data_IF_336775005058
#
_entry.id   IF_336775005058
#
_cell.length_a   1.000
_cell.length_b   1.000
_cell.length_c   1.000
_cell.angle_alpha   90.00
_cell.angle_beta   90.00
_cell.angle_gamma   90.00
#
_symmetry.space_group_name_H-M   'P 1'
#
loop_
_entity.id
_entity.type
_entity.pdbx_description
1 polymer ?
#
# COMPACT_ATOMS: atom_id res chain seq x y z
N UNK A 1 -8.40 -42.12 -25.63
CA UNK A 1 -7.33 -42.62 -24.43
C UNK A 1 -6.75 -41.04 -23.40
N UNK A 2 -6.78 -41.42 -22.35
CA UNK A 2 -5.70 -41.62 -21.53
C UNK A 2 -4.10 -40.90 -21.37
N UNK A 3 -3.89 -40.21 -21.04
CA UNK A 3 -3.96 -40.48 -19.35
C UNK A 3 -2.41 -39.11 -18.90
N UNK A 4 -3.22 -38.80 -17.62
CA UNK A 4 -2.14 -38.30 -17.20
C UNK A 4 -0.63 -38.88 -16.84
N UNK A 5 0.84 -38.27 -16.40
CA UNK A 5 1.82 -38.17 -15.41
C UNK A 5 2.18 -36.59 -15.13
N UNK A 6 2.30 -35.64 -14.27
CA UNK A 6 1.92 -35.87 -12.44
C UNK A 6 3.33 -35.80 -12.34
N UNK A 7 3.10 -35.31 -10.71
CA UNK A 7 5.06 -34.65 -10.36
C UNK A 7 5.79 -33.43 -10.74
N UNK A 8 6.61 -32.33 -9.84
CA UNK A 8 6.16 -32.21 -8.65
C UNK A 8 7.64 -31.29 -8.29
N UNK A 9 7.80 -29.86 -7.77
CA UNK A 9 8.12 -29.36 -6.37
C UNK A 9 9.91 -29.32 -6.54
N UNK A 10 10.40 -28.55 -6.35
CA UNK A 10 11.41 -27.96 -5.29
C UNK A 10 12.96 -27.90 -6.09
N UNK A 11 13.22 -26.53 -5.01
CA UNK A 11 14.08 -26.27 -4.52
C UNK A 11 14.68 -25.00 -5.63
N UNK A 12 14.55 -23.86 -4.60
CA UNK A 12 15.52 -22.74 -4.38
C UNK A 12 17.22 -22.81 -4.74
N UNK A 13 17.97 -22.04 -5.13
CA UNK A 13 19.33 -22.08 -4.60
C UNK A 13 19.96 -20.73 -5.67
N UNK A 14 20.36 -19.75 -4.22
CA UNK A 14 21.76 -18.51 -4.48
C UNK A 14 21.27 -17.75 -6.36
N UNK A 15 21.17 -16.66 -5.54
CA UNK A 15 22.37 -15.23 -5.96
C UNK A 15 22.70 -14.68 -4.73
N UNK A 16 24.06 -14.86 -4.56
CA UNK A 16 24.66 -13.83 -3.80
C UNK A 16 24.79 -12.50 -4.05
N UNK A 17 24.06 -11.41 -3.83
CA UNK A 17 24.41 -10.04 -3.66
C UNK A 17 26.07 -9.77 -3.10
N UNK A 18 26.70 -9.65 -3.60
CA UNK A 18 28.08 -9.12 -2.80
C UNK A 18 27.70 -7.40 -2.96
N UNK A 19 27.41 -7.12 -1.84
CA UNK A 19 27.94 -5.51 -1.23
C UNK A 19 28.99 -5.30 -0.69
N UNK A 20 29.84 -4.36 -1.19
CA UNK A 20 30.92 -3.52 -0.53
C UNK A 20 30.81 -2.15 -0.96
N UNK A 21 31.26 -1.68 0.45
CA UNK A 21 30.69 0.05 0.55
C UNK A 21 31.29 1.07 -0.08
N UNK A 22 30.14 2.07 -0.20
CA UNK A 22 30.67 3.44 -0.86
C UNK A 22 30.65 4.33 0.10
N UNK A 23 32.29 5.14 0.87
CA UNK A 23 32.08 5.84 2.08
C UNK A 23 31.92 7.63 1.77
N UNK A 24 31.13 8.12 2.66
CA UNK A 24 31.32 9.29 3.06
C UNK A 24 30.85 10.23 2.46
N UNK A 25 29.84 10.90 2.46
CA UNK A 25 29.37 12.34 1.91
C UNK A 25 28.56 13.24 3.33
N UNK A 26 29.11 13.98 3.71
CA UNK A 26 28.74 15.31 4.85
C UNK A 26 27.27 15.91 4.46
N UNK A 27 26.48 15.92 5.51
CA UNK A 27 25.51 16.52 5.67
C UNK A 27 25.34 17.59 6.91
N UNK A 28 25.45 19.09 6.51
CA UNK A 28 25.49 19.81 7.55
C UNK A 28 24.54 21.45 6.17
N UNK A 29 23.64 22.23 7.39
CA UNK A 29 22.19 22.42 7.56
C UNK A 29 21.60 23.56 6.81
N UNK A 30 20.54 23.81 6.49
CA UNK A 30 19.84 25.03 6.32
C UNK A 30 17.85 24.44 6.24
N UNK A 31 17.54 24.43 7.55
CA UNK A 31 16.03 24.88 7.65
C UNK A 31 15.88 25.52 8.20
N UNK A 32 15.46 26.72 7.37
CA UNK A 32 15.32 28.05 7.74
C UNK A 32 14.63 28.86 6.72
N UNK A 33 13.76 28.47 5.95
CA UNK A 33 12.73 29.37 4.99
C UNK A 33 11.48 28.61 4.40
N UNK A 34 11.39 27.50 5.45
CA UNK A 34 9.97 26.55 4.43
C UNK A 34 8.69 27.04 5.65
N UNK A 35 8.46 28.41 6.57
CA UNK A 35 7.91 28.43 7.48
C UNK A 35 6.71 29.95 6.99
N UNK A 36 7.01 30.24 5.86
CA UNK A 36 6.75 31.74 4.76
C UNK A 36 5.90 31.51 3.78
N UNK A 37 5.69 30.07 3.07
CA UNK A 37 6.00 29.98 2.16
C UNK A 37 4.16 28.90 2.08
N UNK A 38 3.89 28.59 3.02
CA UNK A 38 2.33 27.97 3.05
C UNK A 38 1.03 28.81 3.37
N UNK A 39 1.42 29.88 3.31
CA UNK A 39 -0.06 30.79 3.66
C UNK A 39 -0.45 31.82 1.75
N UNK A 40 1.03 31.57 1.17
CA UNK A 40 1.21 31.88 -0.05
C UNK A 40 -0.06 30.95 -1.19
N UNK A 41 0.27 29.33 -1.13
CA UNK A 41 0.04 28.26 -1.90
C UNK A 41 -1.72 28.57 -1.64
N UNK A 42 -2.50 28.47 -0.59
CA UNK A 42 -3.72 28.37 -0.39
C UNK A 42 -4.97 29.60 -0.78
N UNK A 43 -3.84 30.67 -0.88
CA UNK A 43 -4.72 32.05 -1.65
C UNK A 43 -4.61 31.78 -3.16
N UNK A 44 -4.24 31.04 -3.85
CA UNK A 44 -3.84 30.82 -4.88
C UNK A 44 -4.54 29.94 -5.73
N UNK A 45 -4.43 29.03 -5.10
CA UNK A 45 -6.05 27.71 -5.23
C UNK A 45 -7.14 28.49 -5.30
N UNK A 46 -7.60 29.40 -4.24
CA UNK A 46 -8.73 29.72 -4.42
C UNK A 46 -9.14 30.51 -5.50
N UNK A 47 -8.10 31.22 -6.01
CA UNK A 47 -8.45 31.91 -7.21
C UNK A 47 -8.26 31.41 -8.56
N UNK A 48 -7.40 30.39 -8.34
CA UNK A 48 -7.77 29.68 -9.70
C UNK A 48 -9.22 28.57 -9.78
N UNK A 49 -9.88 28.27 -8.55
CA UNK A 49 -11.11 27.57 -8.62
C UNK A 49 -12.27 28.83 -9.39
N UNK A 50 -11.92 29.85 -9.14
CA UNK A 50 -13.23 30.70 -9.45
C UNK A 50 -13.15 31.30 -10.85
N UNK A 51 -11.78 31.15 -11.31
CA UNK A 51 -11.36 31.78 -12.94
C UNK A 51 -11.56 30.57 -13.79
N UNK A 52 -11.85 28.80 -13.22
CA UNK A 52 -12.46 28.15 -14.36
C UNK A 52 -13.43 28.24 -15.13
N UNK A 53 -14.19 29.26 -15.34
CA UNK A 53 -14.87 29.55 -16.33
C UNK A 53 -14.59 29.67 -17.88
N UNK A 54 -13.24 30.02 -17.95
CA UNK A 54 -12.85 30.88 -18.95
C UNK A 54 -11.81 30.20 -19.85
N UNK A 55 -10.69 29.05 -19.15
CA UNK A 55 -10.00 28.01 -19.89
C UNK A 55 -10.89 27.11 -20.55
N UNK A 56 -11.80 26.52 -20.76
CA UNK A 56 -12.79 25.89 -21.45
C UNK A 56 -12.57 26.38 -23.04
N UNK A 57 -12.35 27.54 -23.02
CA UNK A 57 -12.59 28.28 -24.40
C UNK A 57 -11.29 28.23 -25.07
N UNK A 58 -9.76 28.18 -24.13
CA UNK A 58 -8.40 27.98 -24.74
C UNK A 58 -7.89 26.52 -25.05
N UNK A 59 -8.38 25.93 -24.19
CA UNK A 59 -8.35 24.15 -25.07
C UNK A 59 -8.76 23.86 -25.62
N UNK A 60 -9.97 24.61 -25.99
CA UNK A 60 -10.66 23.73 -27.50
C UNK A 60 -10.03 24.35 -28.68
N UNK A 61 -9.18 26.32 -28.97
CA UNK A 61 -8.64 26.40 -29.79
C UNK A 61 -7.06 26.05 -29.85
N UNK A 62 -6.37 25.23 -28.82
CA UNK A 62 -5.07 25.24 -28.96
C UNK A 62 -5.16 23.51 -30.19
N UNK A 63 -6.24 22.55 -29.76
CA UNK A 63 -6.49 21.21 -30.32
C UNK A 63 -6.77 21.09 -31.62
N UNK A 64 -7.27 22.78 -32.74
CA UNK A 64 -7.94 22.65 -33.84
C UNK A 64 -7.23 23.43 -34.82
N UNK A 65 -5.91 24.05 -34.30
CA UNK A 65 -4.38 24.33 -35.02
C UNK A 65 -3.74 22.99 -35.22
N UNK A 66 -3.51 22.38 -34.36
CA UNK A 66 -2.39 20.83 -34.12
C UNK A 66 -3.56 19.97 -35.78
N UNK A 67 -4.86 19.83 -35.18
CA UNK A 67 -5.95 19.40 -36.08
C UNK A 67 -6.39 20.11 -37.98
N UNK A 68 -5.67 20.85 -38.18
CA UNK A 68 -5.53 21.89 -39.15
C UNK A 68 -4.14 21.57 -39.81
N UNK A 69 -3.81 21.01 -39.41
CA UNK A 69 -1.92 20.84 -39.91
C UNK A 69 -1.51 19.52 -40.15
N UNK A 70 -2.47 18.36 -39.31
CA UNK A 70 -2.59 17.10 -39.40
C UNK A 70 -3.67 16.89 -41.03
N UNK A 71 -4.34 17.37 -41.06
CA UNK A 71 -4.82 17.06 -42.51
C UNK A 71 -3.92 17.38 -43.40
N UNK A 72 -3.11 17.95 -43.64
CA UNK A 72 -2.14 18.22 -44.67
C UNK A 72 -1.55 17.45 -45.38
N UNK A 73 -1.26 16.39 -44.11
CA UNK A 73 -0.52 14.96 -44.30
C UNK A 73 -0.92 13.65 -44.28
N UNK A 74 -2.30 13.83 -44.57
CA UNK A 74 -3.19 12.96 -44.74
C UNK A 74 -3.27 12.03 -46.22
N UNK A 75 -3.13 12.72 -46.90
CA UNK A 75 -2.79 12.38 -48.46
C UNK A 75 -1.34 12.12 -48.49
N UNK A 76 -0.63 11.90 -48.07
CA UNK A 76 1.19 11.90 -48.76
C UNK A 76 1.69 10.53 -48.58
N UNK A 77 1.81 10.05 -49.46
CA UNK A 77 1.88 8.78 -49.98
C UNK A 77 3.59 8.78 -49.10
N UNK A 78 3.19 7.70 -48.31
CA UNK A 78 4.48 7.04 -47.84
C UNK A 78 5.64 6.66 -48.43
N UNK A 79 5.18 5.86 -49.27
CA UNK A 79 5.77 4.98 -50.33
C UNK A 79 6.77 5.18 -51.12
N UNK A 80 5.93 6.65 -51.94
CA UNK A 80 6.52 8.00 -52.34
C UNK A 80 8.09 8.41 -52.12
N UNK A 81 8.11 8.79 -50.59
CA UNK A 81 8.64 9.13 -49.58
C UNK A 81 9.81 8.73 -49.35
N UNK A 82 9.33 7.34 -49.26
CA UNK A 82 10.50 6.07 -48.47
C UNK A 82 11.46 5.74 -49.70
N UNK A 83 11.09 5.83 -51.17
CA UNK A 83 11.74 5.49 -52.37
C UNK A 83 12.56 6.90 -52.63
N UNK A 84 12.72 7.84 -52.13
CA UNK A 84 13.37 8.98 -52.28
C UNK A 84 14.64 9.53 -51.52
N UNK A 85 14.42 8.51 -50.12
CA UNK A 85 15.52 8.50 -48.75
C UNK A 85 16.74 7.70 -49.57
N UNK A 86 17.93 8.61 -49.31
CA UNK A 86 18.92 7.42 -49.59
C UNK A 86 18.99 6.41 -48.35
N UNK A 87 19.58 5.21 -49.02
CA UNK A 87 19.81 4.31 -47.59
C UNK A 87 20.32 4.40 -46.38
N UNK A 88 21.18 5.81 -45.90
CA UNK A 88 21.75 6.14 -45.12
C UNK A 88 20.97 7.31 -44.27
N UNK A 89 19.97 7.52 -45.07
CA UNK A 89 18.32 8.25 -44.08
C UNK A 89 17.42 7.70 -44.02
N UNK A 90 17.22 6.74 -44.55
CA UNK A 90 16.03 5.49 -43.90
C UNK A 90 16.92 4.67 -42.88
N UNK A 91 18.20 4.59 -42.96
CA UNK A 91 18.89 4.04 -40.88
C UNK A 91 18.68 4.85 -40.20
N UNK A 92 18.72 6.41 -40.02
CA UNK A 92 18.82 7.05 -39.90
C UNK A 92 17.09 7.47 -39.07
N UNK A 93 16.68 7.81 -39.71
CA UNK A 93 15.00 7.66 -39.55
C UNK A 93 14.26 5.93 -38.67
N UNK A 94 15.18 5.10 -38.87
CA UNK A 94 14.49 4.04 -37.92
C UNK A 94 15.12 4.00 -36.56
N UNK A 95 16.51 4.41 -37.01
CA UNK A 95 17.19 4.73 -34.96
C UNK A 95 16.01 5.52 -34.65
N UNK A 96 15.76 6.82 -35.11
CA UNK A 96 14.95 7.70 -34.30
C UNK A 96 13.62 7.42 -34.05
N UNK A 97 12.89 6.29 -34.67
CA UNK A 97 11.72 5.21 -34.23
C UNK A 97 11.74 4.16 -33.57
N UNK A 98 13.30 3.71 -33.20
CA UNK A 98 13.44 3.31 -31.99
C UNK A 98 13.77 4.00 -30.87
N UNK A 99 14.09 5.14 -30.99
CA UNK A 99 14.40 5.98 -29.58
C UNK A 99 13.00 6.78 -29.21
N UNK A 100 11.86 6.68 -30.08
CA UNK A 100 10.63 7.56 -29.70
C UNK A 100 10.03 6.63 -28.92
N UNK A 101 9.97 5.31 -28.44
CA UNK A 101 9.50 4.14 -27.65
C UNK A 101 9.88 3.81 -26.78
N UNK A 102 10.65 3.88 -25.94
CA UNK A 102 11.28 3.13 -24.72
C UNK A 102 10.84 1.93 -24.20
N UNK A 103 9.14 2.14 -24.23
CA UNK A 103 8.22 1.19 -23.86
C UNK A 103 7.88 0.03 -24.16
N UNK A 104 8.34 -0.31 -25.83
CA UNK A 104 7.56 -1.35 -26.92
C UNK A 104 7.43 -2.41 -26.08
N UNK A 105 6.49 -3.18 -25.63
CA UNK A 105 6.01 -4.10 -24.54
C UNK A 105 6.13 -5.66 -24.92
N UNK A 106 6.01 -5.21 -26.50
CA UNK A 106 6.63 -6.97 -27.47
C UNK A 106 7.69 -7.21 -27.40
N UNK A 107 8.30 -5.74 -27.45
CA UNK A 107 10.27 -6.93 -27.10
C UNK A 107 10.33 -7.15 -25.49
N UNK A 108 11.57 -8.35 -25.67
CA UNK A 108 12.05 -8.90 -24.18
C UNK A 108 13.06 -7.37 -23.62
N UNK A 109 12.79 -7.62 -22.14
CA UNK A 109 14.21 -6.67 -21.73
C UNK A 109 15.19 -6.39 -21.94
N UNK A 110 16.06 -8.04 -22.73
CA UNK A 110 17.23 -7.58 -23.07
C UNK A 110 17.45 -7.39 -24.33
N UNK A 111 16.57 -6.72 -25.30
CA UNK A 111 16.82 -6.43 -26.75
C UNK A 111 16.45 -4.94 -26.47
N UNK A 112 15.98 -4.25 -25.72
CA UNK A 112 15.79 -3.04 -25.07
C UNK A 112 17.40 -2.15 -25.07
N UNK A 113 17.88 -3.02 -24.72
CA UNK A 113 19.67 -2.59 -24.86
C UNK A 113 20.05 -2.05 -26.50
N UNK A 114 20.37 -0.73 -26.22
CA UNK A 114 20.74 -0.25 -27.50
C UNK A 114 21.91 -0.19 -28.17
N UNK A 115 22.76 -1.24 -27.16
CA UNK A 115 24.44 -1.41 -27.35
C UNK A 115 24.21 -2.88 -28.36
N UNK A 116 23.39 -3.16 -29.21
CA UNK A 116 23.55 -4.18 -30.30
C UNK A 116 24.83 -4.15 -31.36
N UNK A 117 25.96 -4.66 -30.68
CA UNK A 117 27.02 -4.18 -31.51
C UNK A 117 26.94 -5.37 -32.94
N UNK A 118 26.54 -4.90 -34.21
CA UNK A 118 26.85 -5.77 -35.47
C UNK A 118 28.68 -6.55 -35.43
N UNK A 119 29.44 -6.23 -34.28
CA UNK A 119 30.48 -7.10 -34.32
C UNK A 119 30.49 -8.37 -33.52
N UNK A 120 31.03 -9.45 -34.20
CA UNK A 120 31.30 -10.67 -33.83
C UNK A 120 32.24 -10.49 -32.72
N UNK A 121 31.66 -11.05 -31.11
CA UNK A 121 31.93 -11.57 -29.96
C UNK A 121 33.29 -11.97 -30.04
N UNK A 122 34.50 -10.74 -29.87
CA UNK A 122 35.76 -10.62 -29.84
C UNK A 122 36.17 -11.47 -28.61
N UNK A 123 36.09 -12.93 -28.45
CA UNK A 123 36.80 -13.45 -27.29
C UNK A 123 36.54 -13.27 -25.55
N UNK A 124 37.02 -13.37 -25.22
CA UNK A 124 36.99 -13.48 -23.37
C UNK A 124 37.90 -11.69 -23.11
N UNK A 125 36.92 -11.25 -22.00
CA UNK A 125 37.28 -9.75 -21.93
C UNK A 125 38.65 -9.85 -21.30
N UNK A 126 39.57 -8.76 -22.01
CA UNK A 126 40.90 -9.16 -21.49
C UNK A 126 41.05 -7.18 -21.25
N UNK A 127 40.89 -7.24 -19.63
CA UNK A 127 41.01 -5.88 -18.79
C UNK A 127 42.10 -4.86 -19.10
N UNK A 128 43.01 -5.87 -18.92
CA UNK A 128 44.68 -5.01 -19.34
C UNK A 128 45.17 -4.05 -20.90
N UNK A 129 44.17 -4.83 -22.01
CA UNK A 129 44.47 -4.45 -23.41
C UNK A 129 43.31 -2.94 -22.79
N UNK A 130 42.18 -3.58 -22.68
CA UNK A 130 40.95 -2.54 -22.90
C UNK A 130 41.30 -1.31 -22.03
N UNK A 131 41.92 -1.40 -21.04
CA UNK A 131 42.87 -0.17 -20.10
C UNK A 131 43.96 0.83 -20.94
N UNK A 132 45.05 -0.30 -21.66
CA UNK A 132 45.49 0.61 -22.69
C UNK A 132 45.25 1.01 -23.97
N UNK A 133 44.10 0.54 -24.22
CA UNK A 133 43.26 1.36 -25.45
C UNK A 133 42.50 2.36 -25.05
N UNK A 134 42.24 2.68 -23.91
CA UNK A 134 41.43 3.68 -23.36
C UNK A 134 42.41 4.63 -22.91
N UNK A 135 43.77 4.57 -22.59
CA UNK A 135 44.87 5.48 -22.24
C UNK A 135 45.20 5.82 -23.68
N UNK A 136 45.26 5.16 -24.63
CA UNK A 136 46.08 5.69 -25.55
C UNK A 136 44.62 6.78 -26.64
N UNK A 137 43.75 6.20 -26.45
CA UNK A 137 42.64 7.00 -27.17
C UNK A 137 42.75 8.04 -26.34
N UNK A 138 42.61 8.52 -24.61
CA UNK A 138 42.23 9.91 -24.33
C UNK A 138 43.77 10.83 -24.12
N UNK A 139 44.95 10.31 -25.07
CA UNK A 139 46.23 10.47 -24.92
C UNK A 139 45.76 11.44 -26.72
N UNK A 140 45.08 10.57 -27.51
CA UNK A 140 44.95 10.92 -28.80
C UNK A 140 44.01 12.03 -29.28
N UNK A 141 42.99 11.85 -28.15
CA UNK A 141 41.89 13.17 -28.33
C UNK A 141 42.37 14.17 -27.62
N UNK A 142 42.45 15.12 -28.57
CA UNK A 142 42.69 16.60 -28.14
C UNK A 142 41.63 16.93 -26.78
N UNK A 143 42.50 18.02 -26.03
CA UNK A 143 41.60 18.69 -25.01
C UNK A 143 40.44 19.26 -25.43
N UNK A 144 39.20 19.86 -26.01
CA UNK A 144 38.45 20.74 -26.57
C UNK A 144 39.07 22.18 -25.39
N UNK A 145 39.64 23.13 -26.41
CA UNK A 145 39.49 24.80 -25.86
C UNK A 145 38.28 25.29 -24.96
N UNK A 146 38.44 25.58 -23.54
CA UNK A 146 37.45 26.48 -23.20
C UNK A 146 36.95 27.58 -23.84
N UNK A 147 35.49 27.59 -23.75
CA UNK A 147 34.86 28.70 -24.25
C UNK A 147 35.87 29.96 -23.91
N UNK A 148 36.06 30.18 -22.67
CA UNK A 148 36.19 31.25 -21.79
C UNK A 148 37.54 31.13 -21.52
N UNK A 149 39.12 31.77 -21.59
CA UNK A 149 40.51 31.37 -21.12
C UNK A 149 40.16 31.46 -19.53
N UNK A 150 40.99 30.38 -19.00
CA UNK A 150 40.98 30.67 -17.40
C UNK A 150 41.92 31.73 -17.24
N UNK A 151 41.52 32.98 -16.42
CA UNK A 151 42.28 33.92 -16.17
C UNK A 151 42.98 34.35 -15.32
N UNK A 152 42.93 33.04 -14.34
CA UNK A 152 43.87 33.01 -13.16
C UNK A 152 43.58 33.88 -11.62
N UNK A 153 42.83 34.97 -12.22
CA UNK A 153 42.03 35.72 -11.03
C UNK A 153 41.02 34.57 -10.33
N UNK A 154 41.31 34.90 -8.89
CA UNK A 154 40.61 34.40 -8.02
C UNK A 154 40.18 35.61 -7.53
N UNK A 155 38.43 36.03 -8.26
CA UNK A 155 37.16 36.48 -7.73
C UNK A 155 36.74 36.40 -6.52
N UNK A 156 36.76 36.94 -5.50
CA UNK A 156 36.18 36.39 -4.24
C UNK A 156 36.91 36.73 -2.92
N UNK A 157 36.23 37.65 -2.10
CA UNK A 157 36.90 37.50 -0.78
C UNK A 157 37.03 35.88 0.11
N UNK A 158 38.46 36.04 -0.23
CA UNK A 158 39.40 34.98 0.99
C UNK A 158 38.10 34.66 2.25
N UNK A 159 37.51 33.23 2.10
CA UNK A 159 36.68 32.75 3.15
C UNK A 159 37.37 32.42 4.20
N UNK A 160 37.44 33.26 4.76
CA UNK A 160 37.35 33.43 6.44
C UNK A 160 36.16 32.74 6.91
N UNK A 161 36.66 31.54 7.74
CA UNK A 161 35.95 30.34 8.33
C UNK A 161 35.08 31.35 9.65
N UNK A 162 33.66 30.93 9.74
CA UNK A 162 33.05 31.47 10.48
C UNK A 162 33.48 31.04 11.97
N UNK A 163 34.31 31.25 12.70
CA UNK A 163 33.40 30.93 13.88
C UNK A 163 32.60 30.26 14.91
N UNK A 164 32.46 29.13 14.83
CA UNK A 164 31.61 28.29 14.81
C UNK A 164 31.26 28.62 16.41
N UNK A 165 30.16 29.54 16.78
CA UNK A 165 30.23 29.93 18.08
C UNK A 165 29.89 29.06 18.52
N UNK A 166 30.00 28.25 19.45
CA UNK A 166 29.34 27.18 20.16
C UNK A 166 28.02 27.25 20.53
N UNK A 167 26.83 26.86 20.30
CA UNK A 167 25.33 26.54 20.76
C UNK A 167 25.73 26.89 22.31
N UNK A 168 25.06 28.46 22.37
CA UNK A 168 25.08 28.18 24.24
C UNK A 168 24.25 27.59 24.57
N UNK A 169 25.01 25.96 25.56
CA UNK A 169 24.15 25.24 26.25
C UNK A 169 24.25 25.93 27.36
N UNK A 170 22.36 26.52 27.19
CA UNK A 170 21.34 26.34 28.37
C UNK A 170 22.18 25.19 29.46
N UNK A 171 22.80 25.56 30.31
CA UNK A 171 22.83 24.21 31.43
C UNK A 171 21.72 24.42 31.84
N UNK A 172 20.93 23.33 31.74
CA UNK A 172 19.97 22.51 31.91
C UNK A 172 20.07 22.33 33.64
N UNK A 173 20.73 23.13 34.67
CA UNK A 173 20.42 22.19 36.38
C UNK A 173 19.51 21.51 36.14
N UNK A 174 19.01 20.19 36.10
CA UNK A 174 18.60 19.37 37.03
C UNK A 174 18.63 19.87 38.23
N UNK A 175 17.02 18.89 39.27
CA UNK A 175 16.94 18.36 40.35
C UNK A 175 18.50 17.86 40.69
N UNK A 176 19.34 17.71 42.22
CA UNK A 176 20.57 16.46 42.14
C UNK A 176 20.10 15.29 42.12
N UNK A 177 18.57 14.92 42.55
CA UNK A 177 18.36 13.58 42.69
C UNK A 177 18.09 13.16 41.20
N UNK A 178 17.88 13.88 40.54
CA UNK A 178 16.99 13.78 38.76
C UNK A 178 19.08 13.51 38.02
N UNK A 179 19.64 14.08 38.19
CA UNK A 179 20.70 14.37 38.05
C UNK A 179 21.90 12.81 38.50
N UNK A 180 21.55 11.94 39.73
CA UNK A 180 22.33 11.41 39.94
C UNK A 180 21.33 10.16 39.32
N UNK A 181 20.07 9.81 39.19
CA UNK A 181 19.31 9.05 38.56
C UNK A 181 19.61 8.96 37.09
N UNK A 182 19.83 9.68 36.67
CA UNK A 182 19.98 9.82 35.14
C UNK A 182 21.82 9.38 35.19
N UNK A 183 22.77 9.83 35.80
CA UNK A 183 23.78 9.31 35.74
C UNK A 183 24.19 7.73 36.35
N UNK A 184 22.91 7.30 37.19
CA UNK A 184 22.82 5.99 37.31
C UNK A 184 22.09 5.28 36.70
N UNK A 185 21.54 5.44 35.67
CA UNK A 185 20.72 4.55 34.80
C UNK A 185 21.44 4.36 33.48
N UNK A 186 21.23 2.84 32.93
CA UNK A 186 21.72 2.59 32.26
C UNK A 186 21.25 2.90 30.96
N UNK A 187 22.52 2.95 29.38
CA UNK A 187 21.88 3.59 28.15
C UNK A 187 20.52 2.86 27.91
N UNK A 188 20.21 1.59 28.42
CA UNK A 188 18.90 0.52 27.80
C UNK A 188 17.59 1.59 28.09
N UNK A 189 17.71 1.83 29.33
CA UNK A 189 16.67 2.97 30.28
C UNK A 189 16.53 3.76 29.64
N UNK A 190 16.80 4.83 29.59
CA UNK A 190 17.70 5.78 28.60
C UNK A 190 16.91 5.95 27.56
N UNK A 191 16.75 4.89 26.12
CA UNK A 191 16.12 4.70 25.32
C UNK A 191 15.17 4.52 25.71
N UNK A 192 14.42 3.80 26.57
CA UNK A 192 12.67 3.85 26.86
C UNK A 192 12.30 4.42 27.32
N UNK A 193 12.76 5.68 28.34
CA UNK A 193 12.33 7.02 28.72
C UNK A 193 12.36 7.69 27.51
N UNK A 194 13.76 7.72 26.57
CA UNK A 194 13.13 8.83 25.06
C UNK A 194 12.29 8.08 24.33
N UNK A 195 11.54 6.23 23.99
CA UNK A 195 10.44 6.59 23.63
C UNK A 195 9.23 7.02 23.99
N UNK A 196 8.79 6.67 25.84
CA UNK A 196 7.85 7.02 26.26
C UNK A 196 7.93 9.00 26.24
N UNK A 197 8.01 9.54 26.18
CA UNK A 197 9.07 11.12 25.47
C UNK A 197 9.17 11.21 24.38
N UNK A 198 8.62 10.44 23.40
CA UNK A 198 8.46 10.69 22.19
C UNK A 198 9.49 11.28 21.19
N UNK A 199 10.77 10.91 21.87
CA UNK A 199 12.25 11.08 20.91
C UNK A 199 12.22 10.48 20.49
N UNK A 200 12.13 10.22 18.91
CA UNK A 200 12.02 9.39 18.33
C UNK A 200 13.72 9.56 17.12
N UNK A 201 14.22 10.98 17.63
CA UNK A 201 15.38 11.18 16.71
C UNK A 201 16.16 10.75 17.13
N UNK A 202 16.20 10.18 18.18
CA UNK A 202 17.81 9.57 18.90
C UNK A 202 17.92 7.97 18.97
N UNK A 203 16.97 7.30 18.21
CA UNK A 203 16.63 6.08 18.32
C UNK A 203 16.13 5.31 16.94
N UNK A 204 16.58 4.33 16.45
CA UNK A 204 16.00 3.80 15.52
C UNK A 204 14.42 3.46 15.27
N UNK A 205 13.79 2.85 14.52
CA UNK A 205 12.26 2.79 14.30
C UNK A 205 11.67 1.54 15.25
N UNK A 206 13.10 0.45 14.81
CA UNK A 206 12.24 -0.95 15.47
C UNK A 206 13.00 -0.60 17.09
N UNK A 207 13.62 0.03 17.45
CA UNK A 207 13.66 0.61 18.90
C UNK A 207 12.82 1.06 19.69
N UNK A 208 11.89 2.19 19.02
CA UNK A 208 10.71 2.77 19.16
C UNK A 208 9.55 2.23 19.84
N UNK A 209 9.35 1.01 18.05
CA UNK A 209 8.21 0.57 18.28
C UNK A 209 8.31 -0.92 19.30
N UNK A 210 9.37 -1.46 19.35
CA UNK A 210 9.91 -1.96 20.61
C UNK A 210 9.67 -1.92 21.87
N UNK A 211 10.05 -0.39 22.31
CA UNK A 211 9.94 0.41 23.86
C UNK A 211 8.40 0.55 23.66
N UNK A 212 7.55 0.64 22.86
CA UNK A 212 6.44 1.22 22.72
C UNK A 212 5.18 -0.37 23.05
N UNK A 213 5.58 -1.08 22.36
CA UNK A 213 4.54 -2.21 22.34
C UNK A 213 5.13 -3.60 23.62
N UNK A 214 5.96 -3.39 24.73
CA UNK A 214 6.54 -3.82 25.70
C UNK A 214 6.47 -2.94 26.75
N UNK A 215 6.43 -3.67 27.77
CA UNK A 215 6.74 -3.11 29.07
C UNK A 215 7.26 -3.22 29.87
N UNK A 216 8.62 -3.88 29.43
CA UNK A 216 10.13 -4.00 29.58
C UNK A 216 11.19 -3.81 28.75
N UNK A 217 12.40 -3.54 29.48
CA UNK A 217 13.44 -3.48 28.78
C UNK A 217 13.77 -4.04 27.55
N UNK A 218 13.67 -4.10 26.31
CA UNK A 218 13.81 -4.70 25.71
C UNK A 218 15.43 -4.67 24.20
N UNK A 219 15.86 -3.71 24.81
CA UNK A 219 16.66 -2.86 24.12
C UNK A 219 18.09 -3.09 24.61
N UNK A 220 18.65 -4.27 24.55
CA UNK A 220 20.27 -3.83 25.71
C UNK A 220 21.35 -3.78 24.46
N UNK A 221 21.13 -2.60 23.62
CA UNK A 221 22.10 -2.46 22.68
C UNK A 221 22.70 -0.61 22.65
N UNK A 222 21.91 0.07 23.43
CA UNK A 222 21.98 1.42 23.88
C UNK A 222 22.26 2.38 22.41
N UNK A 223 22.44 3.41 22.64
CA UNK A 223 22.35 4.26 21.66
C UNK A 223 23.34 4.06 20.46
N UNK A 224 24.55 3.48 20.68
CA UNK A 224 25.35 3.45 19.96
C UNK A 224 25.38 2.41 18.83
N UNK A 225 24.14 1.49 19.14
CA UNK A 225 23.81 0.35 18.43
C UNK A 225 24.16 0.14 16.83
N UNK A 226 24.94 -0.63 16.14
CA UNK A 226 24.91 -0.71 14.88
C UNK A 226 23.13 -1.47 14.42
N UNK A 227 22.65 -0.18 13.30
CA UNK A 227 21.45 -0.71 12.77
C UNK A 227 21.34 -2.21 12.14
N UNK A 228 20.83 -3.26 12.55
CA UNK A 228 20.72 -4.39 12.21
C UNK A 228 19.41 -4.42 11.32
N UNK A 229 19.37 -5.45 10.36
CA UNK A 229 18.11 -5.93 9.75
C UNK A 229 17.50 -6.65 10.33
N UNK A 230 15.95 -6.09 10.21
CA UNK A 230 15.24 -6.49 11.16
C UNK A 230 14.83 -8.54 10.97
N UNK A 231 15.30 -9.58 11.90
CA UNK A 231 14.79 -10.52 11.28
C UNK A 231 13.74 -10.60 11.20
N UNK A 232 13.21 -11.59 10.02
CA UNK A 232 11.63 -12.00 10.11
C UNK A 232 11.61 -12.88 11.37
N UNK A 233 10.05 -12.99 11.98
CA UNK A 233 9.93 -13.48 13.49
C UNK A 233 9.34 -14.67 12.35
N UNK A 234 9.16 -15.65 12.66
CA UNK A 234 8.34 -16.46 11.59
C UNK A 234 7.31 -16.77 12.37
N UNK A 235 6.13 -16.17 11.79
CA UNK A 235 4.78 -16.43 11.99
C UNK A 235 4.95 -17.97 12.04
N UNK A 236 4.26 -18.89 13.15
CA UNK A 236 3.94 -20.52 13.32
C UNK A 236 2.13 -20.32 12.17
N UNK A 237 2.97 -21.26 11.50
CA UNK A 237 1.42 -21.65 11.15
C UNK A 237 0.35 -22.24 11.66
N UNK A 238 -0.78 -21.89 12.00
CA UNK A 238 -2.17 -21.48 13.00
C UNK A 238 -2.65 -23.01 12.51
N UNK A 239 -2.71 -24.41 13.20
CA UNK A 239 -3.24 -25.29 13.14
C UNK A 239 -4.76 -25.53 12.95
N UNK A 240 -5.22 -25.81 11.29
CA UNK A 240 -6.62 -26.03 10.68
C UNK A 240 -7.50 -26.43 11.61
N UNK A 241 -8.57 -25.51 10.95
CA UNK A 241 -9.91 -25.56 12.28
C UNK A 241 -10.12 -26.97 11.92
N UNK A 242 -10.66 -27.69 13.30
CA UNK A 242 -10.69 -29.36 13.47
C UNK A 242 -12.30 -29.60 13.09
N UNK A 243 -13.24 -28.28 13.25
CA UNK A 243 -14.45 -28.36 13.36
C UNK A 243 -15.50 -29.01 11.93
N UNK A 244 -16.12 -30.13 12.36
CA UNK A 244 -16.50 -31.19 11.41
C UNK A 244 -17.76 -30.31 10.61
N UNK A 245 -18.24 -30.12 9.53
CA UNK A 245 -19.57 -29.62 8.31
C UNK A 245 -20.30 -30.17 8.69
N UNK A 246 -20.42 -31.45 8.37
CA UNK A 246 -21.49 -32.23 8.25
C UNK A 246 -22.38 -32.66 8.77
N UNK A 247 -21.21 -32.87 10.48
CA UNK A 247 -21.90 -33.07 11.99
C UNK A 247 -22.68 -31.71 12.83
N UNK A 248 -21.84 -30.89 12.08
CA UNK A 248 -22.54 -29.26 12.70
C UNK A 248 -23.64 -28.99 12.20
N UNK A 249 -23.78 -29.73 10.45
CA UNK A 249 -24.89 -28.91 10.16
C UNK A 249 -26.02 -29.92 10.33
N UNK A 250 -25.91 -31.09 10.22
CA UNK A 250 -27.03 -31.89 11.22
C UNK A 250 -27.63 -31.62 12.66
N UNK A 251 -26.44 -31.02 13.75
CA UNK A 251 -26.82 -30.57 14.78
C UNK A 251 -27.58 -28.83 14.75
N UNK A 252 -27.43 -28.47 13.74
CA UNK A 252 -27.77 -27.05 13.39
C UNK A 252 -29.43 -27.25 13.04
N UNK A 253 -29.94 -28.17 12.33
CA UNK A 253 -30.84 -28.62 11.67
C UNK A 253 -32.00 -28.83 12.94
N UNK A 254 -31.49 -29.84 13.87
CA UNK A 254 -32.14 -30.39 14.90
C UNK A 254 -32.14 -28.87 16.02
N UNK A 255 -31.72 -27.71 15.59
CA UNK A 255 -32.17 -26.95 16.85
C UNK A 255 -31.17 -27.47 18.28
N UNK A 256 -30.29 -27.72 18.29
CA UNK A 256 -29.23 -28.05 19.37
C UNK A 256 -29.14 -26.94 20.50
N UNK A 257 -29.59 -26.87 21.74
CA UNK A 257 -29.29 -25.72 22.25
C UNK A 257 -27.97 -25.47 22.67
N UNK A 258 -27.10 -26.23 22.45
CA UNK A 258 -25.91 -26.28 23.22
C UNK A 258 -24.55 -25.67 22.17
N UNK A 259 -25.50 -25.49 20.87
CA UNK A 259 -24.55 -24.96 19.98
C UNK A 259 -24.89 -23.57 19.72
N UNK A 260 -24.19 -22.87 20.23
CA UNK A 260 -24.27 -21.15 19.95
C UNK A 260 -23.08 -20.91 19.03
N UNK A 261 -22.03 -21.39 19.32
CA UNK A 261 -21.29 -20.65 17.75
C UNK A 261 -20.64 -21.66 17.26
N UNK A 262 -20.50 -21.88 15.54
CA UNK A 262 -20.63 -21.72 14.17
C UNK A 262 -19.28 -21.25 14.19
N UNK A 263 -17.80 -22.29 14.06
CA UNK A 263 -17.43 -21.56 13.05
C UNK A 263 -16.34 -22.13 12.50
N UNK A 264 -16.84 -22.00 11.00
CA UNK A 264 -16.18 -22.59 9.88
C UNK A 264 -14.84 -21.68 9.03
N UNK A 265 -14.35 -21.43 9.89
CA UNK A 265 -13.06 -20.11 8.92
C UNK A 265 -12.10 -21.37 8.81
N UNK A 266 -11.27 -20.70 7.90
CA UNK A 266 -10.09 -21.30 7.00
C UNK A 266 -10.31 -23.10 6.71
N UNK A 267 -11.30 -23.02 6.51
CA UNK A 267 -11.65 -24.63 5.97
C UNK A 267 -11.99 -24.91 4.71
N UNK A 268 -11.13 -25.20 4.13
CA UNK A 268 -10.71 -25.05 2.66
C UNK A 268 -11.75 -26.32 2.19
N UNK A 269 -12.17 -26.20 0.70
CA UNK A 269 -13.02 -26.91 0.18
C UNK A 269 -14.91 -27.11 0.30
N UNK A 270 -15.15 -26.48 1.22
CA UNK A 270 -16.56 -26.25 1.87
C UNK A 270 -17.08 -25.87 0.09
N UNK A 271 -18.54 -26.71 -0.30
CA UNK A 271 -19.36 -26.80 -1.04
C UNK A 271 -19.97 -25.22 -1.17
N UNK A 272 -20.42 -24.75 -1.94
CA UNK A 272 -21.02 -23.48 -1.88
C UNK A 272 -22.71 -24.28 -1.93
N UNK A 273 -23.34 -25.35 -2.32
CA UNK A 273 -24.52 -25.71 -1.59
C UNK A 273 -24.79 -26.00 -0.52
N UNK A 274 -23.06 -26.71 0.55
CA UNK A 274 -23.44 -27.22 1.89
C UNK A 274 -23.72 -25.56 2.13
N UNK A 275 -22.57 -24.50 1.90
CA UNK A 275 -22.84 -22.96 2.72
C UNK A 275 -24.38 -22.19 2.39
N UNK A 276 -24.99 -22.74 1.85
CA UNK A 276 -26.21 -22.43 1.51
C UNK A 276 -27.05 -23.23 2.42
N UNK A 277 -26.82 -24.60 2.68
CA UNK A 277 -27.51 -25.33 3.28
C UNK A 277 -27.69 -25.16 5.21
N UNK A 278 -26.35 -24.25 5.16
CA UNK A 278 -26.45 -23.52 6.48
C UNK A 278 -26.97 -22.14 6.39
N UNK A 279 -26.80 -21.22 5.94
CA UNK A 279 -28.04 -20.36 5.35
C UNK A 279 -29.55 -20.96 5.57
N UNK A 280 -29.90 -21.85 5.33
CA UNK A 280 -31.43 -22.58 5.07
C UNK A 280 -31.63 -23.04 6.54
N UNK A 281 -30.53 -23.69 6.74
CA UNK A 281 -30.51 -24.59 9.00
C UNK A 281 -31.23 -23.15 9.49
N UNK A 282 -30.10 -22.61 9.19
CA UNK A 282 -29.75 -21.43 10.44
C UNK A 282 -31.49 -19.97 10.07
N UNK A 283 -32.09 -20.26 8.88
CA UNK A 283 -33.03 -19.36 9.05
C UNK A 283 -34.11 -19.71 10.36
N UNK A 284 -34.34 -21.00 10.27
CA UNK A 284 -35.69 -22.03 11.42
C UNK A 284 -34.35 -21.69 12.78
N UNK A 285 -33.19 -21.87 13.45
CA UNK A 285 -32.38 -21.95 14.36
C UNK A 285 -32.77 -20.81 15.68
N UNK A 286 -33.08 -21.49 16.31
CA UNK A 286 -32.94 -20.57 17.87
C UNK A 286 -32.04 -20.56 18.85
N UNK A 287 -30.71 -21.29 18.59
CA UNK A 287 -29.78 -21.55 19.58
C UNK A 287 -28.50 -21.01 19.22
N UNK A 288 -28.34 -20.93 17.56
CA UNK A 288 -27.03 -20.19 17.12
C UNK A 288 -27.20 -18.95 17.22
N UNK A 289 -25.82 -18.44 18.06
CA UNK A 289 -25.83 -16.60 18.06
C UNK A 289 -24.81 -16.29 17.06
N UNK A 290 -23.32 -17.19 17.11
CA UNK A 290 -22.56 -17.13 16.21
C UNK A 290 -22.06 -17.32 15.16
N UNK A 291 -22.09 -16.74 14.37
CA UNK A 291 -21.57 -17.85 12.83
C UNK A 291 -20.75 -17.16 12.01
N UNK A 292 -19.44 -17.79 11.22
CA UNK A 292 -18.17 -17.39 11.26
C UNK A 292 -17.83 -18.03 10.17
N UNK A 293 -17.78 -17.86 8.66
CA UNK A 293 -17.50 -18.57 7.65
C UNK A 293 -15.86 -17.98 6.74
N UNK A 294 -15.40 -16.81 7.71
CA UNK A 294 -14.09 -16.37 7.21
C UNK A 294 -13.06 -17.29 6.34
N UNK A 295 -12.72 -16.81 5.17
CA UNK A 295 -11.85 -17.32 3.93
C UNK A 295 -12.49 -18.79 3.26
N UNK A 296 -13.51 -19.19 3.60
CA UNK A 296 -14.32 -19.82 2.96
C UNK A 296 -13.92 -20.01 1.19
N UNK A 297 -13.86 -19.33 1.01
CA UNK A 297 -14.10 -19.01 -0.49
C UNK A 297 -16.17 -19.33 -1.29
N UNK A 298 -16.38 -18.11 -0.18
CA UNK A 298 -17.74 -17.89 -0.59
C UNK A 298 -18.07 -16.96 -1.19
N UNK A 299 -19.18 -17.18 -2.47
CA UNK A 299 -20.08 -16.40 -3.44
C UNK A 299 -20.61 -15.00 -3.33
N UNK A 300 -20.89 -14.60 -3.81
CA UNK A 300 -22.82 -14.04 -3.95
C UNK A 300 -23.97 -14.62 -3.53
N UNK A 301 -23.77 -16.16 -4.31
CA UNK A 301 -24.99 -17.04 -4.11
C UNK A 301 -25.35 -17.01 -1.98
N UNK A 302 -24.23 -17.63 -1.85
CA UNK A 302 -24.24 -17.39 -0.29
C UNK A 302 -24.45 -16.45 -0.14
N UNK A 303 -24.23 -15.39 -0.13
CA UNK A 303 -24.50 -13.93 0.37
C UNK A 303 -26.49 -13.62 0.15
N UNK A 304 -26.51 -13.94 -0.95
CA UNK A 304 -28.02 -14.12 -1.27
C UNK A 304 -28.76 -14.76 0.24
N UNK A 305 -27.81 -15.77 0.04
CA UNK A 305 -29.05 -16.93 1.37
C UNK A 305 -28.87 -16.64 2.72
N UNK A 306 -27.39 -16.04 3.06
CA UNK A 306 -27.80 -15.19 4.07
C UNK A 306 -28.49 -13.96 4.54
N UNK A 307 -28.18 -13.27 3.23
CA UNK A 307 -29.44 -12.10 3.32
C UNK A 307 -31.31 -12.57 3.45
N UNK A 308 -31.40 -13.61 2.68
CA UNK A 308 -32.65 -14.43 3.20
C UNK A 308 -32.84 -15.18 4.87
N UNK A 309 -31.29 -15.43 5.06
CA UNK A 309 -32.01 -15.92 5.89
C UNK A 309 -31.96 -14.70 7.49
N UNK A 310 -30.82 -13.82 7.12
CA UNK A 310 -31.04 -12.54 8.44
C UNK A 310 -32.59 -11.92 8.50
N UNK A 311 -33.58 -12.24 7.51
CA UNK A 311 -34.58 -11.62 7.30
C UNK A 311 -36.11 -12.26 8.41
N UNK A 312 -35.62 -13.79 8.78
CA UNK A 312 -36.29 -14.28 9.30
C UNK A 312 -36.12 -14.99 10.56
N UNK A 313 -34.29 -15.39 10.50
CA UNK A 313 -33.57 -15.30 12.08
C UNK A 313 -33.61 -14.47 12.65
N UNK A 314 -34.05 -14.62 14.39
CA UNK A 314 -34.50 -13.89 15.00
C UNK A 314 -33.09 -14.07 16.70
N UNK A 315 -32.35 -15.21 16.04
CA UNK A 315 -30.96 -15.57 17.52
C UNK A 315 -29.82 -15.05 17.10
N UNK A 316 -29.53 -15.11 15.39
CA UNK A 316 -28.03 -14.66 14.96
C UNK A 316 -27.66 -13.10 15.90
N UNK A 317 -26.73 -13.23 16.28
CA UNK A 317 -26.13 -11.80 17.05
C UNK A 317 -24.69 -11.38 16.33
N UNK A 318 -23.63 -11.95 15.84
CA UNK A 318 -22.59 -12.01 15.26
C UNK A 318 -22.42 -12.82 14.00
N UNK A 319 -22.19 -11.91 12.92
CA UNK A 319 -22.18 -12.89 11.76
C UNK A 319 -20.65 -12.35 11.05
N UNK A 320 -19.53 -13.36 10.67
CA UNK A 320 -18.90 -12.89 10.00
C UNK A 320 -17.94 -13.36 8.78
N UNK A 321 -18.06 -12.60 7.63
CA UNK A 321 -18.00 -13.33 6.06
C UNK A 321 -16.52 -12.65 5.54
N UNK A 322 -15.70 -12.46 6.31
CA UNK A 322 -14.31 -11.56 6.10
C UNK A 322 -14.09 -12.62 4.90
N UNK A 323 -13.06 -11.81 4.10
CA UNK A 323 -11.77 -12.71 3.59
C UNK A 323 -12.56 -13.48 2.70
N UNK A 324 -13.52 -13.62 1.61
CA UNK A 324 -14.22 -14.03 1.08
C UNK A 324 -14.40 -13.16 -0.47
N UNK A 325 -15.10 -13.99 -1.32
CA UNK A 325 -15.64 -13.21 -2.98
C UNK A 325 -16.78 -13.02 -2.81
N UNK A 326 -17.18 -12.43 -1.57
CA UNK A 326 -18.46 -11.49 -2.17
C UNK A 326 -18.39 -10.18 -2.70
N UNK A 327 -19.01 -9.56 -3.58
CA UNK A 327 -19.11 -8.60 -4.56
C UNK A 327 -20.23 -7.41 -3.54
N UNK A 328 -19.54 -6.04 -4.57
CA UNK A 328 -20.67 -5.27 -3.62
C UNK A 328 -22.23 -5.72 -4.05
N UNK A 329 -22.81 -6.37 -5.13
CA UNK A 329 -24.24 -6.55 -4.97
C UNK A 329 -24.50 -7.55 -3.69
N UNK A 330 -23.75 -8.62 -3.55
CA UNK A 330 -23.93 -9.82 -2.52
C UNK A 330 -24.12 -9.16 -1.14
N UNK A 331 -22.92 -7.57 -1.05
CA UNK A 331 -22.99 -7.28 0.35
C UNK A 331 -24.38 -6.09 0.48
N UNK A 332 -24.55 -5.85 -0.83
CA UNK A 332 -25.97 -4.55 -0.81
C UNK A 332 -27.01 -5.51 -0.34
N UNK A 333 -26.93 -6.97 -0.73
CA UNK A 333 -28.36 -7.35 0.19
C UNK A 333 -28.59 -8.33 1.12
N UNK A 334 -27.40 -8.10 1.49
CA UNK A 334 -26.83 -8.24 3.10
C UNK A 334 -27.26 -7.71 4.15
N UNK A 335 -27.23 -5.99 3.44
CA UNK A 335 -27.09 -4.90 4.36
C UNK A 335 -28.73 -4.34 4.08
N UNK A 336 -29.09 -4.60 2.97
CA UNK A 336 -30.64 -4.81 2.63
C UNK A 336 -31.35 -5.08 3.88
N UNK A 337 -31.01 -6.47 4.13
CA UNK A 337 -31.61 -7.78 4.96
C UNK A 337 -31.71 -7.08 6.44
N UNK A 338 -31.03 -5.96 7.12
CA UNK A 338 -30.68 -5.11 8.51
C UNK A 338 -32.03 -4.65 8.41
N UNK A 339 -32.32 -4.11 7.56
CA UNK A 339 -33.45 -3.22 7.49
C UNK A 339 -34.62 -3.96 8.43
N UNK A 340 -34.79 -5.31 7.70
CA UNK A 340 -35.48 -5.98 8.62
C UNK A 340 -35.28 -6.28 10.18
N UNK A 341 -33.84 -7.24 10.35
CA UNK A 341 -33.54 -7.60 11.46
C UNK A 341 -33.14 -6.97 12.31
N UNK A 342 -33.96 -7.37 13.50
CA UNK A 342 -33.84 -6.40 15.05
C UNK A 342 -32.63 -7.06 15.91
N UNK A 343 -31.84 -8.14 15.32
CA UNK A 343 -30.91 -9.02 16.55
C UNK A 343 -29.83 -9.14 15.78
N UNK A 344 -29.53 -8.78 14.77
CA UNK A 344 -27.97 -8.72 14.54
C UNK A 344 -27.84 -7.24 15.49
N UNK A 345 -26.20 -7.55 16.06
CA UNK A 345 -25.21 -6.35 16.60
C UNK A 345 -23.99 -6.34 15.82
N UNK A 346 -23.18 -7.50 15.85
CA UNK A 346 -21.94 -7.40 15.12
C UNK A 346 -22.12 -8.50 13.46
N UNK A 347 -21.81 -7.48 12.39
CA UNK A 347 -21.82 -7.98 11.01
C UNK A 347 -20.30 -7.41 10.20
N UNK A 348 -19.30 -8.21 10.15
CA UNK A 348 -18.11 -8.04 9.83
C UNK A 348 -17.80 -8.66 8.48
N UNK A 349 -17.80 -7.87 7.07
CA UNK A 349 -17.33 -8.08 5.66
C UNK A 349 -16.47 -7.89 5.00
N UNK A 350 -15.33 -7.19 5.96
CA UNK A 350 -13.91 -6.80 5.39
C UNK A 350 -13.18 -8.05 4.65
N UNK A 351 -12.07 -7.33 3.77
CA UNK A 351 -11.32 -7.60 3.39
C UNK A 351 -11.78 -8.72 2.14
N UNK A 352 -12.93 -8.34 1.45
CA UNK A 352 -13.16 -9.03 0.50
C UNK A 352 -12.38 -9.00 -0.95
N UNK A 353 -12.43 -10.03 -1.85
CA UNK A 353 -11.41 -10.17 -2.78
C UNK A 353 -11.22 -8.93 -4.02
N UNK A 354 -12.37 -8.24 -4.21
CA UNK A 354 -12.68 -7.13 -5.21
C UNK A 354 -13.04 -5.77 -4.02
N UNK A 355 -12.93 -4.84 -4.19
CA UNK A 355 -12.95 -3.75 -3.60
C UNK A 355 -14.87 -3.64 -4.15
N UNK A 356 -15.86 -3.26 -2.87
CA UNK A 356 -17.17 -2.97 -3.03
C UNK A 356 -17.50 -1.47 -3.94
N UNK A 357 -16.44 -0.66 -4.22
CA UNK A 357 -16.77 0.50 -5.30
C UNK A 357 -17.68 1.84 -4.67
N UNK A 358 -17.36 2.86 -4.59
CA UNK A 358 -17.85 4.28 -4.28
C UNK A 358 -19.47 4.89 -4.26
N UNK A 359 -20.23 3.38 -4.81
CA UNK A 359 -21.56 3.77 -5.24
C UNK A 359 -22.35 2.65 -3.97
N UNK A 360 -21.60 1.55 -4.29
CA UNK A 360 -21.61 0.85 -3.18
C UNK A 360 -21.80 1.17 -1.34
N UNK A 361 -20.55 1.77 -1.08
CA UNK A 361 -20.39 2.34 -0.06
C UNK A 361 -20.95 3.41 0.10
N UNK A 362 -21.54 4.14 -0.29
CA UNK A 362 -23.08 5.13 -0.57
C UNK A 362 -24.02 5.06 0.10
N UNK A 363 -24.53 3.80 -0.70
CA UNK A 363 -25.98 3.08 -0.53
C UNK A 363 -25.35 2.45 0.92
N UNK A 364 -24.46 1.53 1.56
CA UNK A 364 -24.31 0.50 3.02
C UNK A 364 -24.25 1.98 3.50
N UNK A 365 -24.12 3.23 3.78
CA UNK A 365 -23.82 4.22 4.45
C UNK A 365 -25.42 4.30 5.40
N UNK A 366 -26.17 4.82 3.83
CA UNK A 366 -27.34 5.00 3.89
C UNK A 366 -28.50 4.12 4.47
N UNK A 367 -28.50 2.69 3.88
CA UNK A 367 -29.03 1.35 4.72
C UNK A 367 -28.63 1.39 6.50
N UNK A 368 -27.53 1.35 6.54
CA UNK A 368 -26.87 1.65 8.08
C UNK A 368 -27.38 2.35 9.09
N UNK A 369 -28.02 3.93 8.66
CA UNK A 369 -28.71 5.10 8.99
C UNK A 369 -30.04 4.66 9.55
N UNK A 370 -30.82 3.92 9.08
CA UNK A 370 -31.83 2.89 9.06
C UNK A 370 -32.02 1.71 10.44
N UNK A 371 -31.09 1.52 10.25
CA UNK A 371 -31.10 0.20 11.35
C UNK A 371 -30.71 0.66 12.49
N UNK A 372 -31.05 0.15 14.03
CA UNK A 372 -30.96 0.53 15.23
C UNK A 372 -30.19 -0.43 15.92
N UNK A 373 -29.88 -1.56 15.73
CA UNK A 373 -29.65 -2.65 16.26
C UNK A 373 -27.93 -2.97 15.96
N UNK A 374 -27.67 -2.67 15.06
CA UNK A 374 -26.20 -3.01 14.84
C UNK A 374 -25.48 -2.24 15.70
N UNK A 375 -24.29 -2.99 16.18
CA UNK A 375 -23.54 -2.09 16.86
C UNK A 375 -22.09 -1.85 16.42
N UNK A 376 -21.55 -2.97 15.41
CA UNK A 376 -20.33 -2.92 15.06
C UNK A 376 -20.15 -3.54 13.27
N UNK A 377 -19.75 -2.81 12.90
CA UNK A 377 -19.90 -2.80 11.25
C UNK A 377 -18.13 -2.92 11.07
N UNK A 378 -18.18 -4.16 10.82
CA UNK A 378 -16.47 -4.50 9.98
C UNK A 378 -16.39 -4.44 8.54
N UNK A 379 -15.96 -3.15 8.62
CA UNK A 379 -15.58 -2.58 7.04
C UNK A 379 -15.11 -1.41 6.84
N UNK A 380 -13.58 -1.89 6.53
CA UNK A 380 -12.93 -0.65 5.80
C UNK A 380 -13.74 0.67 4.90
N UNK A 381 -14.52 1.49 5.21
CA UNK A 381 -14.97 2.46 3.91
C UNK A 381 -13.78 3.07 3.33
N UNK A 382 -13.51 3.18 2.13
CA UNK A 382 -12.74 3.83 1.49
C UNK A 382 -12.78 5.77 1.41
N UNK A 383 -14.32 5.77 1.07
CA UNK A 383 -14.80 7.31 0.88
C UNK A 383 -14.80 7.75 2.41
N UNK A 384 -14.56 8.97 2.40
CA UNK A 384 -14.50 9.65 3.98
C UNK A 384 -16.20 10.01 4.37
N UNK A 385 -16.54 10.03 3.46
CA UNK A 385 -18.30 10.30 3.32
C UNK A 385 -19.07 9.32 4.21
N UNK A 386 -19.09 7.91 3.31
CA UNK A 386 -19.69 7.60 3.80
C UNK A 386 -19.13 6.53 5.22
N UNK A 387 -17.34 6.28 5.39
CA UNK A 387 -17.01 6.36 6.73
C UNK A 387 -17.65 7.19 7.79
N UNK A 388 -17.62 8.25 7.84
CA UNK A 388 -18.35 9.33 9.19
C UNK A 388 -19.61 8.60 9.44
N UNK A 389 -20.33 8.74 8.14
CA UNK A 389 -21.67 8.10 8.24
C UNK A 389 -22.26 7.16 8.87
N UNK A 390 -21.56 5.84 8.62
CA UNK A 390 -21.60 4.48 9.16
C UNK A 390 -21.05 4.67 10.91
N UNK A 391 -19.53 5.27 11.02
CA UNK A 391 -19.65 5.78 12.30
C UNK A 391 -20.31 6.16 13.30
N UNK A 392 -20.61 7.29 12.96
CA UNK A 392 -21.95 7.96 13.58
C UNK A 392 -23.46 6.89 13.88
N UNK A 393 -23.85 6.63 12.64
CA UNK A 393 -24.64 5.43 12.84
C UNK A 393 -24.75 3.89 14.05
N UNK A 394 -23.53 3.98 13.87
CA UNK A 394 -22.90 2.43 15.26
C UNK A 394 -22.42 3.98 16.34
N UNK A 395 -22.44 4.68 16.43
CA UNK A 395 -22.31 5.70 17.69
C UNK A 395 -23.54 5.89 18.40
N UNK A 396 -24.69 5.70 17.09
CA UNK A 396 -26.15 6.61 17.87
C UNK A 396 -26.92 4.79 18.71
N UNK A 397 -26.35 3.65 17.66
CA UNK A 397 -26.94 3.00 17.70
C UNK A 397 -26.43 2.34 19.50
N UNK A 398 -24.75 2.61 19.62
CA UNK A 398 -24.20 2.06 21.18
C UNK A 398 -24.89 2.89 22.23
N UNK A 399 -24.94 4.33 22.07
CA UNK A 399 -25.87 4.91 22.94
C UNK A 399 -27.01 4.80 23.46
N UNK A 400 -28.19 4.56 22.51
CA UNK A 400 -29.28 3.61 22.30
C UNK A 400 -29.31 2.70 23.67
N UNK A 401 -28.49 1.81 22.74
CA UNK A 401 -28.14 0.58 23.88
C UNK A 401 -27.74 1.09 25.59
N UNK A 402 -26.73 1.92 25.21
CA UNK A 402 -26.70 2.14 26.77
C UNK A 402 -27.43 2.81 27.62
N UNK A 403 -28.23 3.52 27.09
CA UNK A 403 -29.39 4.24 27.60
C UNK A 403 -30.50 3.44 27.98
N UNK A 404 -31.00 2.39 27.46
CA UNK A 404 -31.75 1.23 27.29
C UNK A 404 -31.39 0.83 29.29
N UNK A 405 -30.09 0.36 29.10
CA UNK A 405 -28.90 -0.46 30.34
C UNK A 405 -28.96 0.57 31.57
N UNK A 406 -28.93 2.24 30.92
CA UNK A 406 -28.92 2.69 32.36
C UNK A 406 -30.51 2.86 32.92
N UNK A 407 -31.79 2.85 32.31
CA UNK A 407 -33.11 2.79 32.89
C UNK A 407 -33.58 1.18 33.84
N UNK A 408 -32.46 0.07 33.34
CA UNK A 408 -32.74 -0.84 34.54
C UNK A 408 -32.00 -0.84 35.44
#
# INVERSE_FOLDING_TARGET
MYSRTNLGTSWFTNQTILTKPCPVCFCRPRSCRLLFENIAGHLVAFLLHFLGESLGFYRAAMTTSYKKEVVNYRDVDEDELLKKLSEEELQRLEDELEELDPDNALLPAGMRQKDQTKKAPTGTFQRENLVAHLEKQAKEHPDKEDLVPFTGEKRGKVFIPKKVVDPIMENVTLEPELEEALANASDAEICDIAAILGMHTLMSNQQYYEALASSNIVNKQGLNSIIQCTQYKPVPDEQPNSTDVEETLLRMQRNDPDLLEVNLNNIKNIPVKTLKAYADALTENTAVERFSIVGTRSNDPVAFALAEMLKGNTTLKSLNIESNFITGTGILALIASLQSNTTLQELKIDNQSQPLGNKVEMEIASMLEKNTTLLKFGYHFTQQGPRLRGSNAMMNNNDLGEMMLRQH
#
